data_IF_825870847566
#
_entry.id   IF_825870847566
#
_cell.length_a   1.000
_cell.length_b   1.000
_cell.length_c   1.000
_cell.angle_alpha   90.00
_cell.angle_beta   90.00
_cell.angle_gamma   90.00
#
_symmetry.space_group_name_H-M   'P 1'
#
loop_
_entity.id
_entity.type
_entity.pdbx_description
1 polymer ?
#
# COMPACT_ATOMS: atom_id res chain seq x y z
N UNK A 1 -60.00 40.28 28.87
CA UNK A 1 -59.15 40.34 27.25
C UNK A 1 -58.02 39.34 27.51
N UNK A 2 -58.13 38.28 26.77
CA UNK A 2 -57.51 38.47 25.30
C UNK A 2 -55.82 38.35 24.92
N UNK A 3 -54.74 37.66 24.61
CA UNK A 3 -54.92 36.51 24.36
C UNK A 3 -53.17 35.93 24.89
N UNK A 4 -53.09 34.55 24.09
CA UNK A 4 -52.41 33.74 24.02
C UNK A 4 -51.30 33.98 22.60
N UNK A 5 -50.12 33.08 22.64
CA UNK A 5 -48.93 32.42 23.01
C UNK A 5 -47.66 33.08 21.76
N UNK A 6 -47.00 31.28 21.73
CA UNK A 6 -45.65 31.57 20.97
C UNK A 6 -44.43 32.17 21.86
N UNK A 7 -43.49 31.17 22.21
CA UNK A 7 -42.65 30.09 21.29
C UNK A 7 -41.35 30.94 21.22
N UNK A 8 -39.99 30.03 21.76
CA UNK A 8 -39.74 29.18 21.01
C UNK A 8 -38.56 28.22 21.31
N UNK A 9 -38.20 27.40 21.21
CA UNK A 9 -37.47 26.43 21.74
C UNK A 9 -36.17 26.35 20.69
N UNK A 10 -35.06 26.47 21.30
CA UNK A 10 -33.90 26.71 20.75
C UNK A 10 -33.54 25.41 21.03
N UNK A 11 -33.41 24.45 20.10
CA UNK A 11 -32.86 23.05 19.30
C UNK A 11 -31.29 23.50 19.14
N UNK A 12 -30.67 23.63 19.58
CA UNK A 12 -28.76 24.03 19.14
C UNK A 12 -28.29 22.69 18.96
N UNK A 13 -28.90 22.70 17.33
CA UNK A 13 -28.48 21.51 16.37
C UNK A 13 -26.73 21.89 16.53
N UNK A 14 -26.10 21.05 17.19
CA UNK A 14 -24.46 20.86 16.84
C UNK A 14 -24.07 20.10 15.24
N UNK A 15 -23.85 20.38 14.30
CA UNK A 15 -23.42 19.67 12.96
C UNK A 15 -21.86 19.86 13.74
N UNK A 16 -21.57 18.80 13.78
CA UNK A 16 -20.31 18.26 14.14
C UNK A 16 -19.74 17.94 11.99
N UNK A 17 -19.13 19.03 11.85
CA UNK A 17 -18.92 19.24 10.36
C UNK A 17 -17.67 18.39 10.33
N UNK A 18 -17.98 16.98 9.74
CA UNK A 18 -16.94 16.06 9.06
C UNK A 18 -15.77 16.87 8.53
N UNK A 19 -14.89 17.18 8.82
CA UNK A 19 -13.83 18.11 8.54
C UNK A 19 -13.20 17.32 7.24
N UNK A 20 -13.56 16.68 6.10
CA UNK A 20 -12.89 16.09 4.66
C UNK A 20 -11.54 17.10 4.63
N UNK A 21 -11.10 16.49 5.25
CA UNK A 21 -9.67 16.34 4.89
C UNK A 21 -8.75 16.79 3.30
N UNK A 22 -8.78 17.36 2.27
CA UNK A 22 -8.41 17.93 0.76
C UNK A 22 -7.43 16.98 0.83
N UNK A 23 -8.03 15.66 -0.45
CA UNK A 23 -6.67 14.61 -1.16
C UNK A 23 -5.66 15.66 -0.92
N UNK A 24 -4.60 15.33 -0.73
CA UNK A 24 -3.15 15.47 -0.87
C UNK A 24 -3.06 15.87 -2.48
N UNK A 25 -2.50 17.55 -2.57
CA UNK A 25 -2.88 18.36 -3.83
C UNK A 25 -1.75 17.77 -4.17
N UNK A 26 -2.13 16.09 -5.39
CA UNK A 26 -0.73 15.93 -6.29
C UNK A 26 -0.65 17.61 -6.74
N UNK A 27 0.90 17.78 -6.30
CA UNK A 27 1.63 18.87 -7.74
C UNK A 27 1.77 18.66 -9.12
N UNK A 28 1.53 20.00 -9.91
CA UNK A 28 1.27 20.09 -11.06
C UNK A 28 2.79 18.54 -12.18
N UNK A 29 3.21 18.74 -11.38
CA UNK A 29 4.85 18.03 -12.38
C UNK A 29 4.65 16.36 -11.96
N UNK A 30 3.46 16.29 -10.82
CA UNK A 30 3.58 15.08 -10.73
C UNK A 30 2.45 14.56 -11.70
N UNK A 31 1.24 15.12 -11.69
CA UNK A 31 -0.30 15.19 -12.75
C UNK A 31 0.56 14.70 -13.96
N UNK A 32 1.98 15.41 -14.44
CA UNK A 32 1.55 15.07 -15.85
C UNK A 32 2.64 13.81 -16.89
N UNK A 33 3.92 13.45 -15.62
CA UNK A 33 4.13 12.22 -15.29
C UNK A 33 3.05 11.15 -15.09
N UNK A 34 2.11 11.20 -14.49
CA UNK A 34 1.34 10.04 -14.18
C UNK A 34 -0.51 10.27 -14.75
N UNK A 35 -0.42 11.48 -15.47
CA UNK A 35 -1.90 11.80 -16.31
C UNK A 35 -1.94 10.86 -17.38
N UNK A 36 -1.24 10.38 -17.83
CA UNK A 36 -1.49 9.07 -19.27
C UNK A 36 -1.35 7.59 -18.54
N UNK A 37 -0.56 7.37 -17.74
CA UNK A 37 -0.28 6.30 -17.17
C UNK A 37 -1.14 5.87 -15.92
N UNK A 38 -2.00 6.48 -15.44
CA UNK A 38 -2.90 5.78 -14.83
C UNK A 38 -4.09 5.03 -15.26
N UNK A 39 -4.36 5.39 -16.32
CA UNK A 39 -5.64 5.00 -17.42
C UNK A 39 -4.67 3.69 -18.78
N UNK A 40 -3.57 3.89 -18.73
CA UNK A 40 -3.20 3.48 -19.97
C UNK A 40 -2.38 1.96 -19.68
N UNK A 41 -1.78 2.03 -18.28
CA UNK A 41 -0.80 0.66 -17.55
C UNK A 41 -1.80 0.55 -16.54
N UNK A 42 -2.85 0.50 -16.31
CA UNK A 42 -3.93 -0.55 -15.19
C UNK A 42 -2.84 -1.09 -13.85
N UNK A 43 -1.90 0.00 -13.47
CA UNK A 43 -0.94 -0.15 -12.31
C UNK A 43 0.12 -1.28 -12.79
N UNK A 44 0.54 -1.36 -14.07
CA UNK A 44 1.13 -2.29 -14.34
C UNK A 44 2.65 -1.84 -14.99
N UNK A 45 2.76 -0.28 -14.43
CA UNK A 45 4.37 -0.16 -15.00
C UNK A 45 4.94 -0.31 -13.08
N UNK A 46 6.08 -1.38 -13.71
CA UNK A 46 6.45 -1.75 -12.71
C UNK A 46 7.81 -1.94 -13.12
N UNK A 47 8.61 -1.06 -11.81
CA UNK A 47 9.94 -1.53 -12.28
C UNK A 47 10.93 -2.36 -11.09
N UNK A 48 11.77 -2.82 -11.70
CA UNK A 48 12.18 -3.65 -10.80
C UNK A 48 13.83 -3.27 -10.46
N UNK A 49 13.64 -2.88 -9.28
CA UNK A 49 15.16 -2.49 -8.88
C UNK A 49 15.37 -2.99 -8.18
N UNK A 50 17.33 -3.28 -8.49
CA UNK A 50 17.95 -4.14 -7.43
C UNK A 50 18.31 -3.10 -6.00
N UNK A 51 17.55 -3.74 -5.28
CA UNK A 51 17.08 -2.54 -3.96
C UNK A 51 18.60 -3.30 -2.92
N UNK A 52 19.18 -2.31 -1.99
CA UNK A 52 20.50 -3.68 -1.27
C UNK A 52 19.07 -3.16 0.01
N UNK A 53 18.88 -4.38 0.50
CA UNK A 53 18.51 -4.86 1.34
C UNK A 53 18.87 -5.26 2.43
N UNK A 54 19.23 -4.33 3.56
CA UNK A 54 20.05 -5.09 5.25
C UNK A 54 19.04 -5.16 6.23
N UNK A 55 18.22 -6.63 6.22
CA UNK A 55 17.64 -7.11 6.60
C UNK A 55 18.14 -8.41 7.29
N UNK A 56 19.41 -8.47 7.06
CA UNK A 56 20.05 -9.69 7.90
C UNK A 56 21.73 -9.72 7.82
N UNK A 57 22.19 -8.41 7.97
CA UNK A 57 23.23 -8.17 7.97
C UNK A 57 24.75 -8.29 6.97
N UNK A 58 24.25 -8.60 6.28
CA UNK A 58 25.09 -9.06 4.84
C UNK A 58 24.25 -7.77 3.68
N UNK A 59 24.93 -7.68 3.14
CA UNK A 59 24.43 -6.65 1.86
C UNK A 59 24.70 -6.91 0.60
N UNK A 60 23.43 -8.42 0.78
CA UNK A 60 22.53 -8.53 -0.33
C UNK A 60 21.90 -7.97 -1.31
N UNK A 61 21.93 -8.29 -2.33
CA UNK A 61 20.96 -7.17 -3.38
C UNK A 61 19.91 -8.10 -3.70
N UNK A 62 18.77 -7.27 -3.24
CA UNK A 62 16.90 -8.00 -3.54
C UNK A 62 16.88 -6.86 -4.44
N UNK A 63 16.01 -7.86 -5.02
CA UNK A 63 15.23 -7.37 -5.69
C UNK A 63 13.46 -6.96 -5.44
N UNK A 64 13.32 -5.36 -5.88
CA UNK A 64 12.51 -4.80 -5.61
C UNK A 64 11.32 -4.57 -6.84
N UNK A 65 10.18 -4.82 -6.31
CA UNK A 65 8.87 -4.32 -7.30
C UNK A 65 8.21 -2.78 -6.86
N UNK A 66 8.90 -1.70 -7.83
CA UNK A 66 7.86 -0.91 -7.46
C UNK A 66 6.82 -0.12 -8.58
N UNK A 67 5.66 -0.28 -7.68
CA UNK A 67 4.29 0.01 -8.77
C UNK A 67 4.31 1.26 -8.43
N UNK A 68 4.47 2.67 -9.29
CA UNK A 68 4.29 3.96 -9.33
C UNK A 68 3.60 4.24 -9.29
N UNK A 69 2.85 5.93 -9.77
CA UNK A 69 1.49 6.69 -9.59
C UNK A 69 0.54 5.66 -9.07
N UNK A 70 0.91 5.38 -7.62
CA UNK A 70 -0.26 5.07 -6.97
C UNK A 70 -0.70 6.11 -6.10
N UNK A 71 -1.72 6.63 -5.31
CA UNK A 71 -2.62 7.42 -4.58
C UNK A 71 -2.17 7.48 -3.22
N UNK A 72 -1.64 5.52 -2.84
CA UNK A 72 -1.46 5.53 -1.46
C UNK A 72 0.16 4.77 -2.08
N UNK A 73 0.94 4.57 -0.66
CA UNK A 73 2.19 4.25 -0.97
C UNK A 73 1.78 2.34 -0.32
N UNK A 74 1.00 2.47 0.58
CA UNK A 74 0.31 1.09 1.45
C UNK A 74 -0.75 0.65 0.73
N UNK A 75 -0.96 0.33 -0.58
CA UNK A 75 -1.65 -0.24 -1.38
C UNK A 75 -1.38 -1.39 -1.49
N UNK A 76 -0.28 -2.28 -1.55
CA UNK A 76 0.11 -3.37 -0.94
C UNK A 76 -0.10 -3.78 -0.30
N UNK A 77 0.08 -3.63 1.04
CA UNK A 77 -0.01 -3.41 2.59
C UNK A 77 -1.35 -3.87 2.93
N UNK A 78 -2.34 -2.76 2.42
CA UNK A 78 -3.93 -3.27 2.43
C UNK A 78 -4.49 -4.20 1.94
N UNK A 79 -4.35 -4.18 0.93
CA UNK A 79 -4.69 -5.92 -0.45
C UNK A 79 -3.92 -7.51 0.83
N UNK A 80 -2.44 -7.05 1.35
CA UNK A 80 -2.35 -8.21 1.81
C UNK A 80 -3.05 -7.92 3.37
N UNK A 81 -3.47 -7.16 4.15
CA UNK A 81 -4.58 -6.72 5.30
C UNK A 81 -5.78 -7.60 4.78
N UNK A 82 -6.24 -7.08 4.11
CA UNK A 82 -7.90 -7.64 3.92
C UNK A 82 -7.79 -8.78 3.12
N UNK A 83 -6.71 -9.56 2.65
CA UNK A 83 -6.71 -11.20 2.41
C UNK A 83 -6.55 -12.03 3.25
N UNK A 84 -5.17 -10.95 4.52
CA UNK A 84 -4.54 -12.49 5.37
C UNK A 84 -4.51 -11.86 6.56
N UNK A 85 -4.87 -11.26 6.99
CA UNK A 85 -5.57 -10.73 8.16
C UNK A 85 -3.68 -9.19 8.69
N UNK A 86 -3.58 -9.02 9.48
CA UNK A 86 -2.31 -8.37 10.01
C UNK A 86 -0.50 -8.89 9.77
N UNK A 87 -0.03 -7.91 9.72
CA UNK A 87 1.37 -8.62 9.49
C UNK A 87 1.94 -8.94 10.52
N UNK A 88 3.42 -10.16 10.49
CA UNK A 88 3.55 -10.69 11.30
C UNK A 88 4.72 -9.65 12.04
N UNK A 89 5.02 -9.42 11.57
CA UNK A 89 6.07 -8.03 12.23
C UNK A 89 6.23 -6.51 11.34
N UNK A 90 6.59 -6.09 11.51
CA UNK A 90 6.92 -4.35 11.82
C UNK A 90 8.17 -3.92 11.75
N UNK A 91 8.62 -3.31 10.88
CA UNK A 91 10.37 -3.00 11.36
C UNK A 91 10.41 -1.95 10.38
N UNK A 92 11.35 -0.70 10.76
CA UNK A 92 11.79 1.06 10.16
C UNK A 92 12.35 0.34 8.95
N UNK A 93 12.14 0.74 7.90
CA UNK A 93 13.08 0.78 6.61
C UNK A 93 14.48 1.16 6.73
N UNK A 94 15.42 0.45 6.26
CA UNK A 94 16.54 1.73 6.55
C UNK A 94 17.64 2.57 5.72
N UNK A 95 16.69 2.02 4.78
CA UNK A 95 17.41 3.03 3.47
C UNK A 95 15.99 4.26 3.01
N UNK A 96 14.82 4.09 3.88
CA UNK A 96 14.08 5.39 3.67
C UNK A 96 13.27 6.00 5.17
N UNK A 97 13.91 6.64 5.51
CA UNK A 97 13.98 7.27 7.25
C UNK A 97 13.03 7.99 8.08
N UNK A 98 11.60 7.41 7.36
CA UNK A 98 10.37 7.18 8.36
C UNK A 98 9.11 6.51 7.35
N UNK A 99 9.85 5.55 6.54
CA UNK A 99 8.78 4.27 6.19
C UNK A 99 8.69 3.09 7.02
N UNK A 100 7.57 2.55 7.67
CA UNK A 100 7.60 1.07 8.33
C UNK A 100 7.57 -0.03 7.01
N UNK A 101 8.08 -1.00 6.96
CA UNK A 101 7.86 -2.42 6.39
C UNK A 101 7.12 -3.03 7.27
N UNK A 102 6.46 -3.73 6.52
CA UNK A 102 5.62 -4.51 7.16
C UNK A 102 5.80 -5.82 6.36
N UNK A 103 5.37 -6.92 7.09
CA UNK A 103 6.21 -8.49 6.60
C UNK A 103 5.19 -9.03 7.28
N UNK A 104 4.56 -9.92 6.10
CA UNK A 104 3.66 -11.17 5.85
C UNK A 104 5.05 -12.01 6.00
N UNK A 105 4.78 -13.49 6.44
CA UNK A 105 5.07 -14.85 6.74
C UNK A 105 4.13 -16.07 6.36
N UNK A 106 5.29 -16.68 5.51
CA UNK A 106 4.12 -18.33 5.32
C UNK A 106 2.79 -17.75 4.27
N UNK A 107 2.96 -17.40 3.58
CA UNK A 107 1.48 -16.64 2.86
C UNK A 107 1.72 -17.69 1.59
N UNK A 108 0.45 -18.35 0.74
CA UNK A 108 -0.04 -18.83 -0.17
C UNK A 108 -0.39 -17.77 -1.16
N UNK A 109 0.39 -17.23 -2.05
CA UNK A 109 0.09 -15.85 -2.73
C UNK A 109 -0.98 -16.13 -4.20
N UNK A 110 0.05 -17.93 -4.50
CA UNK A 110 -0.75 -17.86 -6.39
C UNK A 110 -1.85 -19.62 -5.79
N UNK A 111 -2.77 -19.30 -6.04
CA UNK A 111 -4.16 -20.30 -5.77
C UNK A 111 -3.46 -22.15 -5.94
N UNK A 112 -2.54 -22.02 -7.34
CA UNK A 112 -2.32 -23.42 -7.68
C UNK A 112 -0.77 -23.76 -7.78
N UNK A 113 -0.43 -22.92 -6.71
CA UNK A 113 1.12 -23.12 -6.39
C UNK A 113 1.26 -23.51 -4.66
N UNK A 114 1.95 -24.67 -4.05
CA UNK A 114 1.91 -24.27 -2.92
C UNK A 114 3.62 -23.75 -2.19
N UNK A 115 4.06 -23.45 -2.85
CA UNK A 115 4.73 -22.03 -1.98
C UNK A 115 4.50 -21.81 -1.18
N UNK A 116 5.69 -21.31 -0.18
CA UNK A 116 5.48 -20.21 0.94
C UNK A 116 6.19 -18.89 0.66
N UNK A 117 5.05 -17.72 0.98
CA UNK A 117 6.32 -16.72 0.64
C UNK A 117 6.49 -15.89 2.19
N UNK A 118 7.39 -15.27 1.99
CA UNK A 118 7.49 -13.99 2.94
C UNK A 118 7.60 -13.05 2.06
N UNK A 119 6.82 -11.68 2.42
CA UNK A 119 6.29 -10.83 1.83
C UNK A 119 6.79 -9.29 2.43
N UNK A 120 7.66 -8.47 2.24
CA UNK A 120 7.76 -7.41 2.76
C UNK A 120 7.20 -6.04 2.19
N UNK A 121 6.70 -5.36 2.55
CA UNK A 121 6.03 -4.27 2.10
C UNK A 121 6.50 -3.26 2.45
N UNK A 122 6.49 -2.06 1.45
CA UNK A 122 7.06 -0.73 1.67
C UNK A 122 6.55 0.43 1.16
N UNK A 123 6.54 1.55 0.93
CA UNK A 123 6.81 2.53 -0.11
C UNK A 123 6.63 4.10 0.16
N UNK A 124 7.02 5.18 -0.91
CA UNK A 124 7.19 6.17 -0.49
C UNK A 124 5.95 7.64 -0.98
N UNK A 125 5.68 8.29 0.00
CA UNK A 125 4.59 9.07 -0.50
C UNK A 125 5.62 10.62 -0.38
N UNK A 126 5.99 11.29 -1.40
CA UNK A 126 6.33 12.62 -2.04
C UNK A 126 6.85 12.86 -3.41
N UNK A 127 7.77 13.82 -3.76
CA UNK A 127 7.68 13.77 -5.24
C UNK A 127 7.20 13.00 -6.55
N UNK A 128 7.12 11.65 -5.85
CA UNK A 128 6.41 10.61 -7.09
C UNK A 128 5.86 9.81 -5.45
N UNK A 129 4.68 8.84 -5.64
CA UNK A 129 4.06 8.08 -4.84
C UNK A 129 4.02 7.26 -5.65
N UNK A 130 4.66 5.41 -4.89
CA UNK A 130 5.06 3.89 -5.42
C UNK A 130 4.77 3.38 -3.76
N UNK A 131 4.26 1.96 -4.22
CA UNK A 131 3.98 1.27 -3.41
C UNK A 131 5.28 -0.23 -3.81
N UNK A 132 5.88 -0.43 -2.78
CA UNK A 132 7.21 -1.22 -3.13
C UNK A 132 6.80 -2.70 -2.26
N UNK A 133 7.36 -3.72 -2.83
CA UNK A 133 7.55 -5.22 -2.38
C UNK A 133 8.40 -6.06 -2.67
N UNK A 134 8.94 -6.53 -1.54
CA UNK A 134 10.49 -7.99 -1.97
C UNK A 134 9.42 -9.00 -1.52
N UNK A 135 9.80 -10.17 -2.03
CA UNK A 135 9.16 -11.66 -2.41
C UNK A 135 10.02 -12.26 -2.11
N UNK A 136 9.85 -13.10 -0.85
CA UNK A 136 11.13 -14.06 -0.64
C UNK A 136 10.29 -15.86 -0.85
N UNK A 137 10.97 -16.74 -1.31
CA UNK A 137 9.83 -18.13 -0.78
C UNK A 137 10.68 -18.41 0.37
N UNK A 138 10.45 -19.70 0.71
CA UNK A 138 10.72 -20.44 2.31
C UNK A 138 11.90 -20.30 2.34
N UNK A 139 12.80 -20.82 1.46
CA UNK A 139 14.23 -20.95 1.68
C UNK A 139 14.84 -19.63 1.44
N UNK A 140 14.15 -18.21 1.55
CA UNK A 140 14.83 -17.38 1.64
C UNK A 140 15.02 -16.67 0.32
N UNK A 141 15.10 -16.78 -0.69
CA UNK A 141 15.23 -16.55 -2.08
C UNK A 141 14.59 -15.90 -2.58
N UNK A 142 14.78 -14.73 -3.50
CA UNK A 142 14.16 -13.64 -4.13
C UNK A 142 13.64 -14.20 -5.11
N UNK A 143 12.30 -14.25 -5.31
CA UNK A 143 11.41 -14.04 -6.04
C UNK A 143 10.82 -13.63 -7.02
N UNK A 144 11.79 -12.05 -7.00
CA UNK A 144 11.30 -10.83 -7.95
C UNK A 144 13.18 -10.90 -8.61
N UNK A 145 13.86 -11.46 -8.20
CA UNK A 145 14.98 -11.72 -9.11
C UNK A 145 14.57 -12.10 -10.96
N UNK A 146 15.55 -11.70 -12.01
CA UNK A 146 15.43 -11.97 -12.78
C UNK A 146 15.41 -13.79 -13.07
N UNK A 147 14.44 -14.26 -14.54
CA UNK A 147 14.50 -15.79 -13.96
C UNK A 147 14.36 -16.42 -12.85
N UNK A 148 13.81 -15.92 -11.72
CA UNK A 148 12.94 -16.34 -10.55
C UNK A 148 11.78 -16.98 -11.20
N UNK A 149 11.63 -18.25 -10.67
CA UNK A 149 10.25 -19.18 -10.85
C UNK A 149 8.70 -18.42 -10.14
N UNK A 150 8.17 -18.02 -11.25
CA UNK A 150 6.74 -17.15 -11.08
C UNK A 150 7.14 -15.62 -10.95
N UNK A 151 8.28 -15.18 -11.01
CA UNK A 151 8.14 -13.71 -11.28
C UNK A 151 7.14 -12.87 -11.40
N UNK A 152 6.80 -13.08 -13.10
CA UNK A 152 5.93 -12.40 -13.79
C UNK A 152 4.41 -12.65 -13.01
N UNK A 153 4.35 -13.75 -12.40
CA UNK A 153 3.03 -13.99 -12.04
C UNK A 153 2.78 -13.15 -10.47
N UNK A 154 4.02 -13.38 -9.90
CA UNK A 154 3.97 -12.76 -8.84
C UNK A 154 3.92 -10.83 -9.12
N UNK A 155 4.13 -10.61 -9.66
CA UNK A 155 4.47 -9.26 -10.40
C UNK A 155 2.80 -8.62 -10.80
N UNK A 156 2.18 -9.68 -11.23
CA UNK A 156 0.90 -9.42 -11.76
C UNK A 156 -0.17 -9.64 -10.62
N UNK A 157 0.35 -10.62 -9.93
CA UNK A 157 -0.89 -10.94 -8.36
C UNK A 157 -0.57 -9.34 -7.36
N UNK A 158 0.35 -8.53 -7.44
CA UNK A 158 0.25 -7.52 -6.24
C UNK A 158 -0.03 -6.23 -6.97
N UNK A 159 0.00 -6.37 -8.59
CA UNK A 159 -0.71 -5.29 -9.23
C UNK A 159 -2.25 -5.32 -9.51
N UNK A 160 -2.37 -6.44 -9.28
CA UNK A 160 -4.66 -6.57 -8.97
C UNK A 160 -4.14 -6.14 -7.30
N UNK A 161 -3.74 -6.50 -6.84
CA UNK A 161 -3.81 -6.30 -5.41
C UNK A 161 -3.94 -4.77 -5.29
N UNK A 162 -3.42 -4.02 -5.68
CA UNK A 162 -3.56 -2.59 -5.58
C UNK A 162 -4.80 -2.23 -6.06
N UNK A 163 -4.98 -2.72 -7.51
CA UNK A 163 -6.50 -2.34 -8.15
C UNK A 163 -7.47 -2.93 -6.88
N UNK A 164 -7.26 -3.64 -6.10
CA UNK A 164 -8.51 -4.31 -5.20
C UNK A 164 -8.64 -3.51 -4.20
N UNK A 165 -7.29 -3.02 -3.50
CA UNK A 165 -7.45 -2.45 -2.15
C UNK A 165 -7.78 -0.89 -2.14
N UNK A 166 -7.60 -0.15 -3.48
CA UNK A 166 -8.05 1.15 -3.67
C UNK A 166 -9.30 1.48 -3.40
N UNK A 167 -10.22 0.70 -2.77
CA UNK A 167 -11.60 0.77 -2.69
C UNK A 167 -11.64 0.04 -1.17
N UNK A 168 -10.79 -0.18 -0.16
CA UNK A 168 -10.94 -1.08 0.84
C UNK A 168 -9.93 -0.65 1.58
N UNK A 169 -9.43 0.69 1.97
CA UNK A 169 -8.41 0.55 2.66
C UNK A 169 -8.48 1.15 4.03
N UNK A 170 -10.07 1.34 4.83
CA UNK A 170 -10.07 1.78 5.73
C UNK A 170 -9.85 1.19 6.85
N UNK A 171 -10.22 -0.22 7.00
CA UNK A 171 -9.96 -1.33 7.80
C UNK A 171 -7.92 -1.56 7.99
N UNK A 172 -7.36 -1.35 6.93
CA UNK A 172 -5.82 -1.49 7.17
C UNK A 172 -5.72 -0.18 7.76
N UNK A 173 -5.60 0.85 7.40
CA UNK A 173 -6.14 2.03 8.06
C UNK A 173 -6.07 2.13 9.81
N UNK A 174 -7.30 1.60 10.48
CA UNK A 174 -7.35 1.61 11.38
C UNK A 174 -6.08 0.54 12.50
N UNK A 175 -5.95 -0.70 11.78
CA UNK A 175 -4.94 -1.61 12.14
C UNK A 175 -3.33 -0.51 12.48
N UNK A 176 -3.55 -0.21 11.37
CA UNK A 176 -2.11 0.70 11.27
C UNK A 176 -2.02 1.76 12.31
N UNK A 177 -3.09 2.16 12.70
CA UNK A 177 -2.59 3.43 13.77
C UNK A 177 -2.90 2.29 15.12
N UNK A 178 -3.16 1.24 15.42
CA UNK A 178 -3.63 0.58 16.71
C UNK A 178 -1.60 0.02 16.85
#
# INVERSE_FOLDING_TARGET
MRLTPFGILFLSFFCYTCASHPPLAITNGLKDKCRGIYLQHDFGYQELVGAISVVAGTPDTVAEARYHCVYNAYYIAAGLYNRFGAWSQAAPYASYHENTVLIWKNLQLLPDDTTRYTVATGGYEGNSCYSLVHVFNQDGQDMLEPNALHQEQLRKYFGKLIKKSTTDIDQFNKAFKE
#
